data_IF_860198665326
#
_entry.id   IF_860198665326
#
_cell.length_a   1.000
_cell.length_b   1.000
_cell.length_c   1.000
_cell.angle_alpha   90.00
_cell.angle_beta   90.00
_cell.angle_gamma   90.00
#
_symmetry.space_group_name_H-M   'P 1'
#
loop_
_entity.id
_entity.type
_entity.pdbx_description
1 polymer ?
#
# COMPACT_ATOMS: atom_id res chain seq x y z
N UNK A 1 -54.14 -7.18 -19.16
CA UNK A 1 -52.52 -6.59 -19.62
C UNK A 1 -51.96 -4.99 -19.42
N UNK A 2 -51.32 -4.54 -18.70
CA UNK A 2 -50.47 -3.16 -18.50
C UNK A 2 -49.41 -3.33 -18.23
N UNK A 3 -48.71 -2.95 -19.05
CA UNK A 3 -47.49 -3.01 -18.66
C UNK A 3 -46.71 -1.61 -17.83
N UNK A 4 -45.62 -1.77 -17.07
CA UNK A 4 -45.41 -0.61 -15.98
C UNK A 4 -43.88 -0.83 -16.46
N UNK A 5 -43.54 0.24 -16.98
CA UNK A 5 -42.02 0.53 -17.97
C UNK A 5 -40.97 0.69 -16.05
N UNK A 6 -40.07 0.10 -16.44
CA UNK A 6 -39.16 0.25 -15.36
C UNK A 6 -37.92 0.98 -16.09
N UNK A 7 -38.17 1.71 -14.96
CA UNK A 7 -37.55 3.01 -15.32
C UNK A 7 -35.58 2.98 -14.75
N UNK A 8 -34.56 2.80 -15.78
CA UNK A 8 -33.30 2.10 -15.71
C UNK A 8 -32.79 3.80 -15.15
N UNK A 9 -32.73 3.54 -13.46
CA UNK A 9 -31.71 5.03 -13.36
C UNK A 9 -29.95 4.89 -13.88
N UNK A 10 -29.97 5.80 -14.75
CA UNK A 10 -28.57 5.76 -15.25
C UNK A 10 -27.83 6.99 -14.13
N UNK A 11 -27.35 6.00 -13.03
CA UNK A 11 -26.31 7.04 -12.28
C UNK A 11 -25.02 7.59 -12.63
N UNK A 12 -24.78 8.69 -13.31
CA UNK A 12 -24.06 9.31 -13.64
C UNK A 12 -22.85 9.61 -12.74
N UNK A 13 -21.66 8.98 -12.73
CA UNK A 13 -20.56 9.13 -11.33
C UNK A 13 -20.14 10.41 -11.89
N UNK A 14 -20.96 12.05 -10.72
CA UNK A 14 -19.77 12.90 -11.44
C UNK A 14 -18.70 13.19 -10.84
N UNK A 15 -17.63 13.40 -11.98
CA UNK A 15 -16.23 13.29 -11.18
C UNK A 15 -15.80 14.54 -10.91
N UNK A 16 -16.14 14.27 -9.51
CA UNK A 16 -15.37 15.27 -8.47
C UNK A 16 -13.86 15.13 -8.99
N UNK A 17 -13.57 16.52 -8.85
CA UNK A 17 -11.80 16.78 -8.70
C UNK A 17 -11.33 16.34 -8.08
N UNK A 18 -10.82 14.98 -7.68
CA UNK A 18 -10.54 14.14 -6.62
C UNK A 18 -9.18 14.97 -6.23
N UNK A 19 -8.96 15.22 -5.39
CA UNK A 19 -7.45 15.46 -4.26
C UNK A 19 -6.77 14.06 -4.50
N UNK A 20 -5.37 14.06 -5.12
CA UNK A 20 -4.30 12.95 -4.83
C UNK A 20 -4.77 11.64 -4.29
N UNK A 21 -5.27 10.89 -4.53
CA UNK A 21 -5.76 9.17 -4.12
C UNK A 21 -4.73 8.71 -2.78
N UNK A 22 -5.68 8.56 -1.69
CA UNK A 22 -4.59 8.76 -1.06
C UNK A 22 -4.05 9.91 0.37
N UNK A 23 -4.35 10.92 0.28
CA UNK A 23 -4.25 12.34 0.28
C UNK A 23 -4.61 12.21 1.99
N UNK A 24 -5.62 11.77 2.03
CA UNK A 24 -6.70 11.79 3.33
C UNK A 24 -5.80 11.07 4.70
N UNK A 25 -4.76 10.03 4.14
CA UNK A 25 -4.29 9.02 5.43
C UNK A 25 -2.94 9.98 5.22
N UNK A 26 -2.48 10.35 4.86
CA UNK A 26 -0.95 11.08 4.85
C UNK A 26 -0.70 11.67 6.22
N UNK A 27 -1.96 12.14 7.23
CA UNK A 27 -1.62 12.55 8.13
C UNK A 27 -1.98 11.88 9.40
N UNK A 28 -3.12 10.80 9.00
CA UNK A 28 -2.88 9.43 10.33
C UNK A 28 -1.77 9.25 11.08
N UNK A 29 -1.96 8.98 12.58
CA UNK A 29 -1.49 8.41 13.57
C UNK A 29 -1.40 6.96 13.39
N UNK A 30 -0.23 6.28 14.01
CA UNK A 30 0.06 5.00 13.60
C UNK A 30 -1.60 3.96 14.17
N UNK A 31 -2.11 4.35 15.37
CA UNK A 31 -3.20 3.99 15.64
C UNK A 31 -4.49 4.02 14.59
N UNK A 32 -4.74 5.48 13.99
CA UNK A 32 -5.50 5.65 13.19
C UNK A 32 -5.17 5.02 11.82
N UNK A 33 -3.79 4.32 11.55
CA UNK A 33 -3.28 3.71 10.08
C UNK A 33 -3.94 2.04 10.49
N UNK A 34 -3.46 1.64 11.93
CA UNK A 34 -3.70 0.13 11.93
C UNK A 34 -5.14 -0.17 12.20
N UNK A 35 -5.71 0.87 12.29
CA UNK A 35 -7.63 0.42 12.15
C UNK A 35 -7.83 1.11 10.70
N UNK A 36 -7.54 1.53 10.19
CA UNK A 36 -7.70 1.66 8.78
C UNK A 36 -7.35 0.55 7.89
N UNK A 37 -6.12 0.51 8.22
CA UNK A 37 -5.69 -1.04 7.50
C UNK A 37 -6.24 -2.65 7.93
N UNK A 38 -6.54 -2.45 9.38
CA UNK A 38 -7.48 -3.56 9.78
C UNK A 38 -8.90 -3.84 9.22
N UNK A 39 -9.51 -2.94 8.55
CA UNK A 39 -10.50 -2.98 8.02
C UNK A 39 -10.40 -2.86 6.50
N UNK A 40 -9.08 -3.14 6.30
CA UNK A 40 -9.10 -3.03 4.45
C UNK A 40 -9.10 -4.77 3.86
N UNK A 41 -9.09 -4.58 2.63
CA UNK A 41 -8.84 -5.91 1.53
C UNK A 41 -7.87 -6.21 1.23
N UNK A 42 -7.69 -7.55 1.45
CA UNK A 42 -6.59 -8.21 1.11
C UNK A 42 -6.57 -8.86 -0.54
N UNK A 43 -6.57 -7.26 -1.12
CA UNK A 43 -6.22 -7.79 -2.49
C UNK A 43 -4.56 -7.22 -3.16
N UNK A 44 -4.29 -7.75 -4.15
CA UNK A 44 -3.37 -7.37 -5.15
C UNK A 44 -3.59 -6.55 -6.05
N UNK A 45 -2.48 -5.09 -5.92
CA UNK A 45 -3.08 -4.31 -6.95
C UNK A 45 -2.83 -4.59 -7.93
N UNK A 46 -3.42 -4.02 -8.75
CA UNK A 46 -3.94 -4.36 -10.53
C UNK A 46 -2.14 -3.92 -11.19
N UNK A 47 -2.16 -4.46 -12.09
CA UNK A 47 -0.42 -4.08 -12.94
C UNK A 47 -0.59 -2.64 -13.57
N UNK A 48 0.06 -1.94 -12.80
CA UNK A 48 0.32 -0.36 -13.22
C UNK A 48 1.96 0.04 -11.89
N UNK A 49 2.02 1.54 -12.36
CA UNK A 49 3.25 1.96 -11.49
C UNK A 49 2.66 2.87 -10.24
N UNK A 50 2.65 2.61 -9.46
CA UNK A 50 2.09 3.13 -8.27
C UNK A 50 2.94 4.03 -7.22
N UNK A 51 2.54 5.20 -6.98
CA UNK A 51 3.23 5.91 -6.21
C UNK A 51 3.26 5.42 -4.84
N UNK A 52 4.65 5.88 -4.12
CA UNK A 52 4.44 5.45 -2.49
C UNK A 52 4.79 7.14 -1.78
N UNK A 53 4.19 6.71 -0.37
CA UNK A 53 4.65 7.86 0.13
C UNK A 53 4.25 7.58 1.99
N UNK A 54 5.81 6.98 2.35
CA UNK A 54 5.89 7.07 3.44
C UNK A 54 5.43 7.84 4.56
N UNK A 55 4.47 7.53 5.03
CA UNK A 55 3.39 8.35 6.39
C UNK A 55 4.09 8.38 7.45
N UNK A 56 5.24 7.67 8.27
CA UNK A 56 5.71 6.91 9.67
C UNK A 56 6.25 6.29 9.61
N UNK A 57 7.87 6.16 10.60
CA UNK A 57 8.62 5.91 10.61
C UNK A 57 8.88 5.24 12.11
N UNK A 58 8.61 4.20 12.66
CA UNK A 58 8.57 4.06 13.95
C UNK A 58 10.02 4.29 14.77
N UNK A 59 11.27 4.02 14.74
CA UNK A 59 12.66 3.86 14.90
C UNK A 59 13.40 4.97 14.80
N UNK A 60 12.67 6.58 14.51
CA UNK A 60 12.86 7.66 14.90
C UNK A 60 13.03 8.23 15.60
N UNK A 61 13.47 9.55 16.28
CA UNK A 61 13.74 10.95 17.14
C UNK A 61 12.22 11.60 16.18
N UNK A 62 12.57 11.86 15.19
CA UNK A 62 11.43 12.75 14.38
C UNK A 62 10.98 11.50 13.21
N UNK A 63 9.59 10.89 13.58
CA UNK A 63 9.10 9.52 12.56
C UNK A 63 9.04 10.32 11.33
N UNK A 64 8.16 11.78 11.27
CA UNK A 64 7.41 12.29 10.34
C UNK A 64 8.20 13.17 9.27
N UNK A 65 9.86 13.54 9.65
CA UNK A 65 10.93 14.42 9.35
C UNK A 65 11.46 13.23 8.68
N UNK A 66 11.70 12.06 9.03
CA UNK A 66 12.35 10.89 8.61
C UNK A 66 11.63 10.23 7.48
N UNK A 67 10.06 9.91 7.43
CA UNK A 67 9.18 9.31 6.78
C UNK A 67 9.12 10.69 5.49
N UNK A 68 8.91 11.66 5.58
CA UNK A 68 9.15 12.55 4.52
C UNK A 68 10.44 12.56 3.81
N UNK A 69 11.42 12.19 4.41
CA UNK A 69 13.14 12.14 3.39
C UNK A 69 13.22 10.70 2.86
N UNK A 70 12.22 9.55 3.76
CA UNK A 70 12.31 8.51 2.89
C UNK A 70 11.26 8.34 1.32
N UNK A 71 10.72 9.11 1.87
CA UNK A 71 9.25 9.31 0.69
C UNK A 71 10.09 10.48 -0.63
N UNK A 72 10.75 10.58 -0.77
CA UNK A 72 11.83 11.27 -1.35
C UNK A 72 12.46 10.44 -2.03
N UNK A 73 13.19 9.81 -1.43
CA UNK A 73 14.07 8.16 -1.96
C UNK A 73 13.10 7.20 -2.88
N UNK A 74 12.30 6.91 -1.75
CA UNK A 74 11.20 5.75 -2.48
C UNK A 74 10.17 6.12 -3.69
N UNK A 75 9.58 6.23 -4.70
CA UNK A 75 9.06 6.41 -5.49
C UNK A 75 7.33 5.34 -5.25
N UNK A 76 7.25 4.34 -5.31
CA UNK A 76 6.75 3.75 -4.82
C UNK A 76 7.13 2.24 -5.75
N UNK A 77 5.74 1.20 -6.67
CA UNK A 77 5.87 0.67 -6.53
C UNK A 77 5.07 -0.38 -7.72
N UNK A 78 5.87 -0.89 -8.77
CA UNK A 78 5.12 -1.54 -10.20
C UNK A 78 5.11 -2.63 -9.57
N UNK A 79 3.22 -3.39 -10.05
CA UNK A 79 2.77 -4.64 -9.88
C UNK A 79 2.55 -5.16 -12.05
N UNK A 80 3.01 -6.36 -11.86
CA UNK A 80 2.05 -6.88 -12.89
C UNK A 80 1.43 -8.36 -12.83
N UNK A 81 0.81 -8.20 -13.91
CA UNK A 81 -0.60 -9.22 -13.61
C UNK A 81 -0.45 -10.53 -12.75
N UNK A 82 0.86 -10.81 -12.93
CA UNK A 82 1.70 -12.41 -12.25
C UNK A 82 1.81 -12.11 -11.22
N UNK A 83 1.79 -10.88 -10.15
CA UNK A 83 1.81 -10.38 -8.96
C UNK A 83 3.32 -10.50 -8.53
N UNK A 84 4.09 -10.51 -9.58
CA UNK A 84 5.50 -9.87 -9.55
C UNK A 84 5.25 -8.29 -9.08
N UNK A 85 6.40 -7.68 -8.67
CA UNK A 85 6.38 -6.51 -7.83
C UNK A 85 7.54 -5.87 -8.34
N UNK A 86 8.10 -4.83 -7.91
CA UNK A 86 9.48 -3.98 -8.08
C UNK A 86 9.46 -3.27 -7.59
N UNK A 87 10.23 -2.50 -6.30
CA UNK A 87 10.06 -1.13 -5.53
C UNK A 87 10.80 -0.34 -6.80
N UNK A 88 10.41 1.01 -6.26
CA UNK A 88 11.05 2.32 -7.15
C UNK A 88 11.87 2.93 -6.84
N UNK A 89 12.66 3.79 -7.02
CA UNK A 89 13.45 4.28 -6.08
C UNK A 89 14.18 5.48 -7.26
N UNK A 90 14.53 6.65 -6.20
CA UNK A 90 15.39 7.56 -7.40
C UNK A 90 16.72 6.96 -7.60
N UNK A 91 17.20 7.04 -8.84
CA UNK A 91 18.17 6.59 -9.77
C UNK A 91 18.21 5.35 -9.62
N UNK A 92 17.48 4.24 -9.64
CA UNK A 92 17.27 2.60 -9.45
C UNK A 92 15.69 2.29 -9.28
N UNK A 93 15.62 0.81 -9.98
CA UNK A 93 14.22 0.06 -9.15
C UNK A 93 15.10 -1.36 -8.61
N UNK A 94 14.81 -1.81 -7.68
CA UNK A 94 15.12 -3.53 -7.12
C UNK A 94 14.39 -4.22 -8.63
N UNK A 95 15.29 -5.50 -8.00
CA UNK A 95 15.05 -6.60 -9.06
C UNK A 95 13.32 -7.25 -8.78
N UNK A 96 13.10 -7.60 -9.76
CA UNK A 96 11.43 -8.22 -9.52
C UNK A 96 11.68 -9.50 -8.45
N UNK A 97 10.41 -9.19 -7.52
CA UNK A 97 9.74 -10.44 -6.92
C UNK A 97 8.39 -10.67 -6.72
N UNK A 98 7.90 -11.51 -6.04
CA UNK A 98 6.88 -12.05 -5.70
C UNK A 98 5.95 -11.64 -4.51
N UNK A 99 4.44 -10.74 -5.23
CA UNK A 99 3.55 -10.64 -4.01
C UNK A 99 3.03 -11.60 -3.89
N UNK A 100 1.85 -11.98 -2.86
CA UNK A 100 1.11 -12.95 -2.41
C UNK A 100 0.23 -12.90 -1.08
N UNK A 101 -1.18 -13.31 -1.21
CA UNK A 101 -1.76 -13.19 0.07
C UNK A 101 -1.34 -14.04 1.36
N UNK A 102 -0.89 -13.82 2.32
CA UNK A 102 -0.26 -14.11 3.49
C UNK A 102 -0.77 -13.89 5.10
N UNK A 103 -0.81 -14.62 5.91
CA UNK A 103 -1.32 -13.94 7.34
C UNK A 103 -0.49 -12.53 7.56
N UNK A 104 -1.19 -11.53 7.94
CA UNK A 104 -1.22 -10.51 8.84
C UNK A 104 0.15 -10.53 10.15
N UNK A 105 0.98 -9.42 10.19
CA UNK A 105 1.60 -9.50 11.33
C UNK A 105 0.93 -8.35 12.45
N UNK A 106 -0.24 -7.78 11.80
CA UNK A 106 -0.79 -6.93 12.53
C UNK A 106 -2.13 -7.29 13.26
N UNK A 107 -3.00 -8.25 12.93
CA UNK A 107 -3.72 -8.51 12.91
C UNK A 107 -4.34 -9.97 13.21
N UNK A 108 -3.74 -10.65 12.21
CA UNK A 108 -3.83 -12.39 12.10
C UNK A 108 -4.79 -12.30 11.24
N UNK A 109 -5.44 -11.19 10.26
CA UNK A 109 -6.05 -11.74 9.40
C UNK A 109 -5.21 -11.74 7.85
N UNK A 110 -5.80 -11.74 6.75
CA UNK A 110 -5.04 -11.72 5.73
C UNK A 110 -4.70 -10.32 5.19
N UNK A 111 -3.12 -10.44 4.34
CA UNK A 111 -2.91 -9.13 3.83
C UNK A 111 -2.08 -9.41 2.22
N UNK A 112 -2.03 -8.78 1.66
CA UNK A 112 -1.25 -9.24 0.46
C UNK A 112 0.00 -8.71 0.64
N UNK A 113 0.94 -9.39 0.63
CA UNK A 113 2.55 -9.91 1.17
C UNK A 113 3.35 -9.48 0.74
N UNK A 114 4.45 -8.94 0.43
CA UNK A 114 5.73 -8.66 -0.52
C UNK A 114 6.87 -8.77 0.24
N UNK A 115 7.66 -9.75 -0.60
CA UNK A 115 9.02 -10.28 0.43
C UNK A 115 9.89 -10.11 -0.65
N UNK A 116 11.34 -9.86 -0.21
CA UNK A 116 12.10 -10.44 -1.26
C UNK A 116 12.93 -11.47 -1.06
N UNK A 117 13.61 -12.13 -1.57
CA UNK A 117 14.36 -13.89 -1.15
C UNK A 117 15.37 -12.80 0.32
N UNK A 118 15.54 -13.83 1.16
CA UNK A 118 16.18 -13.30 2.43
C UNK A 118 17.61 -12.99 2.34
N UNK A 119 18.76 -13.90 1.01
CA UNK A 119 19.68 -13.18 0.52
C UNK A 119 19.51 -11.86 -0.36
N UNK A 120 18.81 -11.21 -0.79
CA UNK A 120 18.47 -10.42 -1.29
C UNK A 120 18.84 -9.44 -0.98
N UNK A 121 20.15 -8.58 -1.17
CA UNK A 121 20.96 -7.56 -0.52
C UNK A 121 20.22 -6.57 -0.46
N UNK A 122 20.59 -5.41 1.01
CA UNK A 122 19.40 -4.08 1.41
C UNK A 122 18.04 -4.72 1.40
N UNK A 123 17.12 -5.68 0.79
CA UNK A 123 15.85 -6.05 0.62
C UNK A 123 15.73 -7.04 1.45
N UNK A 124 15.99 -8.31 1.80
CA UNK A 124 15.47 -9.51 2.10
C UNK A 124 15.15 -9.61 3.33
N UNK A 125 15.64 -8.92 4.14
CA UNK A 125 14.95 -8.59 5.79
C UNK A 125 13.87 -7.75 5.64
N UNK A 126 12.93 -7.09 4.93
CA UNK A 126 11.97 -6.63 4.76
C UNK A 126 10.80 -7.28 4.50
N UNK A 127 9.37 -7.16 4.88
CA UNK A 127 8.24 -7.60 4.81
C UNK A 127 7.35 -5.95 4.70
N UNK A 128 6.59 -6.63 3.42
CA UNK A 128 5.53 -5.25 3.36
C UNK A 128 4.32 -6.02 3.45
N UNK A 129 3.29 -5.40 4.27
CA UNK A 129 1.94 -5.99 4.31
C UNK A 129 0.72 -5.10 3.52
N UNK A 130 -0.05 -5.25 2.39
CA UNK A 130 -0.61 -4.15 1.94
C UNK A 130 -2.63 -4.97 2.31
N UNK A 131 -3.13 -3.77 2.13
CA UNK A 131 -4.51 -3.65 2.12
C UNK A 131 -5.54 -2.65 1.61
N UNK A 132 -6.34 -2.99 0.80
CA UNK A 132 -7.24 -1.88 -0.12
C UNK A 132 -7.92 -1.09 0.87
N UNK A 133 -7.94 -0.02 1.38
CA UNK A 133 -8.72 0.78 2.16
C UNK A 133 -9.94 1.47 1.14
N UNK A 134 -9.75 1.99 0.75
CA UNK A 134 -10.26 2.45 -0.48
C UNK A 134 -9.83 2.29 -2.34
N UNK A 135 -10.98 1.77 -3.12
CA UNK A 135 -10.57 2.01 -4.37
C UNK A 135 -8.93 2.63 -4.65
N UNK A 136 -8.46 1.88 -4.92
CA UNK A 136 -7.03 2.55 -5.58
C UNK A 136 -6.60 2.95 -5.06
N UNK A 137 -6.59 2.95 -3.42
CA UNK A 137 -5.26 3.39 -1.81
C UNK A 137 -5.36 2.17 -1.04
N UNK A 138 -4.06 1.37 -0.87
CA UNK A 138 -3.45 0.60 -0.02
C UNK A 138 -3.29 1.63 1.20
N UNK A 139 -3.03 0.91 2.36
CA UNK A 139 -2.16 1.12 3.15
C UNK A 139 -1.47 -0.02 3.74
N UNK A 140 0.36 -0.05 3.54
CA UNK A 140 0.91 -0.69 3.90
C UNK A 140 2.50 -0.63 5.30
N UNK A 141 2.64 -1.60 5.98
CA UNK A 141 3.06 -2.08 6.92
C UNK A 141 3.91 -2.57 6.49
N UNK A 142 5.43 -2.11 6.96
CA UNK A 142 6.61 -2.56 7.05
C UNK A 142 7.26 -3.12 8.06
N UNK A 143 8.01 -4.41 7.63
CA UNK A 143 8.42 -5.08 9.10
C UNK A 143 9.81 -5.76 8.84
N UNK A 144 10.82 -5.62 9.65
CA UNK A 144 12.11 -5.96 9.32
C UNK A 144 11.61 -7.50 9.93
N UNK A 145 11.52 -8.44 9.07
CA UNK A 145 11.68 -9.96 9.21
C UNK A 145 12.63 -10.74 10.02
N UNK A 146 13.48 -10.42 10.39
CA UNK A 146 15.01 -10.65 11.03
C UNK A 146 14.58 -11.05 12.41
N UNK A 147 14.22 -9.70 12.84
CA UNK A 147 14.21 -9.11 14.29
C UNK A 147 12.66 -8.93 14.76
N UNK A 148 11.97 -9.19 14.04
CA UNK A 148 9.85 -8.89 14.14
C UNK A 148 9.48 -7.23 14.17
N UNK A 149 10.66 -6.45 14.20
CA UNK A 149 10.16 -5.12 14.26
C UNK A 149 9.50 -4.14 13.31
N UNK A 150 8.40 -3.73 13.68
CA UNK A 150 8.00 -2.96 12.53
C UNK A 150 8.87 -1.24 12.27
N UNK A 151 9.15 -0.84 11.03
CA UNK A 151 10.04 0.06 10.89
C UNK A 151 8.73 1.11 10.10
N UNK A 152 7.71 1.29 9.87
CA UNK A 152 6.84 2.73 9.47
C UNK A 152 5.33 2.00 8.83
N UNK A 153 5.37 3.02 8.14
CA UNK A 153 3.57 3.02 7.39
C UNK A 153 4.07 3.46 6.21
N UNK A 154 3.45 3.46 4.72
CA UNK A 154 3.25 3.91 3.58
C UNK A 154 1.75 3.63 3.18
N UNK A 155 1.59 4.59 2.17
CA UNK A 155 -0.09 5.17 1.58
C UNK A 155 1.07 4.18 -0.08
N UNK A 156 0.32 3.39 -0.31
CA UNK A 156 -0.29 3.37 -2.02
C UNK A 156 -0.98 3.93 -2.72
N UNK A 157 -0.73 4.31 -3.70
CA UNK A 157 -2.05 5.34 -4.46
C UNK A 157 -1.75 5.02 -5.80
N UNK A 158 -3.15 4.33 -6.58
CA UNK A 158 -3.08 4.05 -8.13
C UNK A 158 -2.80 5.68 -8.87
N UNK A 159 -2.14 5.27 -10.26
CA UNK A 159 -1.47 6.40 -11.33
C UNK A 159 -2.67 7.47 -10.98
#
# INVERSE_FOLDING_TARGET
MRFVPVAIVLLTAGSAQAGEPGRAYYRLSPDELTAQFTAGAATQPPAAAYRARVVWYENALVPRFRARVQSILFRGKTFADDGSFTNRFVGFSALPSQGRTDTSWVDGQPAYVLEYPLNYPLFGSYRDELREVVPGVWIGRVWNRTNGKSIGWFILSAP
#
